data_IF_146257588540
#
_entry.id   IF_146257588540
#
_cell.length_a   1.000
_cell.length_b   1.000
_cell.length_c   1.000
_cell.angle_alpha   90.00
_cell.angle_beta   90.00
_cell.angle_gamma   90.00
#
_symmetry.space_group_name_H-M   'P 1'
#
loop_
_entity.id
_entity.type
_entity.pdbx_description
1 polymer ?
#
# COMPACT_ATOMS: atom_id res chain seq x y z
N UNK A 1 -32.55 41.43 -52.64
CA UNK A 1 -31.09 40.76 -52.39
C UNK A 1 -31.15 40.75 -50.99
N UNK A 2 -31.41 39.40 -50.28
CA UNK A 2 -31.12 39.50 -48.89
C UNK A 2 -30.80 37.50 -48.38
N UNK A 3 -30.15 37.16 -48.38
CA UNK A 3 -29.75 35.73 -48.06
C UNK A 3 -29.94 35.10 -46.97
N UNK A 4 -30.37 34.35 -46.72
CA UNK A 4 -30.90 33.36 -45.47
C UNK A 4 -29.36 32.64 -45.36
N UNK A 5 -28.40 33.34 -43.94
CA UNK A 5 -27.66 32.62 -43.45
C UNK A 5 -27.78 31.29 -42.44
N UNK A 6 -28.10 29.90 -42.75
CA UNK A 6 -27.98 28.41 -43.01
C UNK A 6 -27.14 28.51 -41.18
N UNK A 7 -28.06 28.80 -40.44
CA UNK A 7 -27.60 28.17 -38.56
C UNK A 7 -27.11 26.41 -38.72
N UNK A 8 -25.70 26.48 -39.34
CA UNK A 8 -25.74 25.15 -38.95
C UNK A 8 -25.96 24.72 -36.88
N UNK A 9 -26.92 24.20 -36.97
CA UNK A 9 -27.06 23.30 -35.46
C UNK A 9 -25.48 22.06 -35.71
N UNK A 10 -24.77 22.65 -34.82
CA UNK A 10 -24.10 21.49 -34.25
C UNK A 10 -24.47 20.75 -33.50
N UNK A 11 -25.26 19.37 -33.66
CA UNK A 11 -25.27 18.92 -33.20
C UNK A 11 -24.74 17.70 -32.40
N UNK A 12 -24.62 18.31 -30.86
CA UNK A 12 -23.25 17.36 -30.32
C UNK A 12 -24.01 15.99 -30.08
N UNK A 13 -22.96 15.33 -30.61
CA UNK A 13 -23.30 13.74 -30.35
C UNK A 13 -22.97 13.31 -29.03
N UNK A 14 -23.76 12.63 -28.51
CA UNK A 14 -24.08 11.87 -27.05
C UNK A 14 -22.36 11.27 -27.10
N UNK A 15 -21.47 11.56 -26.70
CA UNK A 15 -20.53 10.52 -26.59
C UNK A 15 -20.91 9.55 -25.50
N UNK A 16 -21.59 8.49 -26.44
CA UNK A 16 -21.68 6.87 -25.51
C UNK A 16 -20.97 6.09 -25.55
N UNK A 17 -20.41 6.47 -24.26
CA UNK A 17 -19.16 5.28 -23.70
C UNK A 17 -20.23 4.04 -23.21
N UNK A 18 -19.92 2.77 -23.42
CA UNK A 18 -20.60 1.52 -22.95
C UNK A 18 -20.00 1.94 -21.08
N UNK A 19 -21.48 1.13 -20.55
CA UNK A 19 -21.25 0.88 -19.19
C UNK A 19 -19.73 0.09 -18.80
N UNK A 20 -19.21 0.90 -17.86
CA UNK A 20 -17.71 -0.36 -17.38
C UNK A 20 -18.03 -1.29 -17.10
N UNK A 21 -16.86 -2.12 -17.33
CA UNK A 21 -17.12 -3.45 -16.82
C UNK A 21 -15.97 -3.59 -15.61
N UNK A 22 -15.89 -4.78 -14.92
CA UNK A 22 -14.72 -5.38 -14.00
C UNK A 22 -13.21 -5.06 -14.77
N UNK A 23 -13.15 -5.44 -15.81
CA UNK A 23 -11.79 -5.57 -16.59
C UNK A 23 -11.53 -3.73 -17.13
N UNK A 24 -12.62 -3.38 -17.20
CA UNK A 24 -11.89 -1.11 -17.25
C UNK A 24 -11.07 -0.77 -16.04
N UNK A 25 -11.05 -1.23 -14.58
CA UNK A 25 -10.38 -0.96 -13.67
C UNK A 25 -9.26 -1.98 -13.20
N UNK A 26 -8.44 -1.23 -12.27
CA UNK A 26 -7.32 -2.04 -12.60
C UNK A 26 -7.72 -2.88 -11.64
N UNK A 27 -6.74 -4.29 -11.54
CA UNK A 27 -7.09 -5.27 -10.14
C UNK A 27 -5.67 -5.12 -9.51
N UNK A 28 -5.83 -6.02 -8.59
CA UNK A 28 -4.36 -6.29 -7.82
C UNK A 28 -4.12 -7.16 -7.26
N UNK A 29 -2.64 -7.71 -7.64
CA UNK A 29 -1.86 -9.34 -7.44
C UNK A 29 -1.29 -8.43 -5.60
N UNK A 30 -1.20 -9.94 -4.90
CA UNK A 30 -0.41 -9.79 -3.27
C UNK A 30 1.29 -9.66 -4.41
N UNK A 31 1.83 -9.17 -3.93
CA UNK A 31 3.44 -9.06 -3.84
C UNK A 31 4.61 -8.90 -2.56
N UNK A 32 3.98 -7.97 -1.92
CA UNK A 32 5.14 -7.93 -0.98
C UNK A 32 4.33 -7.26 0.47
N UNK A 33 5.02 -8.07 1.39
CA UNK A 33 5.04 -7.68 2.70
C UNK A 33 6.05 -6.93 3.57
N UNK A 34 5.76 -6.30 4.21
CA UNK A 34 6.47 -4.72 4.61
C UNK A 34 5.74 -4.55 6.59
N UNK A 35 6.64 -5.07 7.20
CA UNK A 35 6.50 -4.75 8.86
C UNK A 35 7.95 -4.27 9.38
N UNK A 36 7.42 -3.01 9.93
CA UNK A 36 8.24 -1.72 10.60
C UNK A 36 7.79 -1.69 11.95
N UNK A 37 8.83 -1.74 12.16
CA UNK A 37 8.78 -1.19 14.03
C UNK A 37 9.23 0.45 14.64
N UNK A 38 7.85 0.30 14.99
CA UNK A 38 7.72 2.01 15.53
C UNK A 38 8.24 2.38 16.78
N UNK A 39 9.27 3.40 16.42
CA UNK A 39 10.28 4.10 17.86
C UNK A 39 8.96 5.05 18.68
N UNK A 40 9.48 5.80 19.51
CA UNK A 40 8.95 7.18 20.12
C UNK A 40 8.41 8.08 19.40
N UNK A 41 7.48 8.61 19.27
CA UNK A 41 7.03 9.28 18.80
C UNK A 41 7.06 10.77 19.46
N UNK A 42 7.68 11.66 18.10
CA UNK A 42 7.98 13.33 18.54
C UNK A 42 7.21 14.05 18.26
N UNK A 43 6.61 14.86 19.44
CA UNK A 43 5.30 15.82 18.61
C UNK A 43 6.21 17.06 18.19
N UNK A 44 6.13 17.65 17.18
CA UNK A 44 6.69 18.95 16.64
C UNK A 44 5.50 19.95 16.44
N UNK A 45 4.42 19.70 16.75
CA UNK A 45 3.51 20.76 16.47
C UNK A 45 3.18 21.77 14.95
N UNK A 46 2.24 22.95 15.14
CA UNK A 46 2.05 22.96 13.79
C UNK A 46 1.63 25.00 13.72
N UNK A 47 2.94 25.34 14.57
CA UNK A 47 2.88 27.03 15.11
C UNK A 47 2.35 27.69 13.65
N UNK A 48 3.08 27.42 12.26
CA UNK A 48 3.12 27.78 10.60
C UNK A 48 2.02 27.48 9.79
N UNK A 49 1.63 26.37 10.07
CA UNK A 49 1.04 25.47 9.14
C UNK A 49 0.09 25.04 9.33
N UNK A 50 -0.87 24.96 10.60
CA UNK A 50 -2.23 24.90 10.82
C UNK A 50 -2.67 23.35 11.02
N UNK A 51 -1.79 22.36 10.43
CA UNK A 51 -1.88 21.23 10.43
C UNK A 51 -0.65 20.28 11.84
N UNK A 52 -0.72 19.68 12.88
CA UNK A 52 0.24 19.18 13.97
C UNK A 52 1.04 18.10 13.22
N UNK A 53 2.53 18.67 12.96
CA UNK A 53 3.33 17.18 12.65
C UNK A 53 3.82 16.49 14.07
N UNK A 54 3.58 14.85 13.71
CA UNK A 54 4.68 14.05 14.81
C UNK A 54 5.20 13.58 13.74
N UNK A 55 6.84 13.05 13.81
CA UNK A 55 7.92 12.65 13.74
C UNK A 55 8.43 11.27 14.55
N UNK A 56 7.79 10.09 14.12
CA UNK A 56 8.12 8.63 14.36
C UNK A 56 9.17 8.45 13.88
N UNK A 57 10.29 8.10 14.75
CA UNK A 57 11.48 7.03 14.16
C UNK A 57 10.99 5.31 14.02
N UNK A 58 11.71 5.15 13.02
CA UNK A 58 11.08 3.51 12.16
C UNK A 58 12.50 2.90 12.43
N UNK A 59 12.71 2.09 13.94
CA UNK A 59 13.67 1.46 14.47
C UNK A 59 14.01 -0.13 14.07
N UNK A 60 13.17 -0.29 13.10
CA UNK A 60 13.35 -1.66 12.34
C UNK A 60 12.28 -2.14 11.27
N UNK A 61 12.82 -2.98 10.43
CA UNK A 61 12.05 -3.12 9.20
C UNK A 61 12.27 -4.48 8.53
N UNK A 62 11.68 -5.42 7.86
CA UNK A 62 11.20 -6.48 6.69
C UNK A 62 10.56 -5.86 5.60
N UNK A 63 10.88 -6.07 4.32
CA UNK A 63 10.45 -6.31 3.27
C UNK A 63 10.91 -7.65 2.47
N UNK A 64 9.34 -8.60 2.48
CA UNK A 64 9.36 -10.00 1.97
C UNK A 64 8.67 -10.08 0.93
N UNK A 65 8.63 -10.65 0.38
CA UNK A 65 7.79 -11.10 -1.41
C UNK A 65 7.01 -12.00 -0.75
N UNK A 66 6.03 -12.03 -1.36
CA UNK A 66 4.55 -12.60 -1.42
C UNK A 66 4.85 -13.75 -2.39
N UNK A 67 3.95 -15.37 -1.55
CA UNK A 67 3.88 -16.68 -2.49
C UNK A 67 3.89 -16.02 -4.17
N UNK A 68 4.76 -16.51 -5.50
CA UNK A 68 4.07 -16.25 -6.91
C UNK A 68 4.27 -15.10 -6.82
N UNK A 69 5.16 -13.99 -6.01
CA UNK A 69 5.66 -12.77 -6.40
C UNK A 69 6.89 -12.54 -7.35
N UNK A 70 7.30 -12.33 -8.79
CA UNK A 70 8.44 -12.94 -9.16
C UNK A 70 9.68 -12.26 -9.04
N UNK A 71 10.02 -11.30 -8.32
CA UNK A 71 10.98 -11.08 -7.16
C UNK A 71 11.67 -11.46 -6.32
N UNK A 72 11.91 -12.08 -5.66
CA UNK A 72 12.19 -12.76 -4.78
C UNK A 72 12.96 -11.89 -3.61
N UNK A 73 12.23 -10.93 -2.85
CA UNK A 73 13.14 -10.35 -1.50
C UNK A 73 12.87 -11.02 -0.50
N UNK A 74 14.16 -10.83 0.51
CA UNK A 74 13.88 -10.57 2.05
C UNK A 74 15.26 -10.02 2.42
N UNK A 75 14.60 -9.12 2.72
CA UNK A 75 15.41 -7.29 2.74
C UNK A 75 14.64 -7.09 4.79
N UNK A 76 16.00 -6.73 5.01
CA UNK A 76 16.22 -5.91 6.41
C UNK A 76 16.53 -4.48 6.39
N UNK A 77 15.77 -3.77 7.40
CA UNK A 77 16.39 -2.48 7.25
C UNK A 77 17.56 -2.41 7.72
N UNK A 78 17.92 -0.89 6.87
CA UNK A 78 19.60 -0.60 6.73
C UNK A 78 19.94 1.05 7.30
N UNK A 79 20.00 1.14 8.43
CA UNK A 79 19.93 2.25 9.26
C UNK A 79 18.70 2.68 9.75
N UNK A 80 18.57 4.06 9.40
CA UNK A 80 17.64 4.72 10.51
C UNK A 80 16.46 5.12 9.21
N UNK A 81 14.83 4.98 9.56
CA UNK A 81 13.84 5.49 8.87
C UNK A 81 12.42 6.23 9.52
N UNK A 82 12.04 7.37 8.84
CA UNK A 82 11.06 8.13 9.18
C UNK A 82 9.66 7.91 8.75
N UNK A 83 8.50 8.36 9.36
CA UNK A 83 7.95 8.62 9.02
C UNK A 83 7.27 9.98 9.72
N UNK A 84 6.75 11.28 8.63
CA UNK A 84 6.32 12.20 9.07
C UNK A 84 4.55 12.35 9.06
N UNK A 85 4.26 12.62 10.45
CA UNK A 85 2.61 12.24 10.44
C UNK A 85 1.68 13.21 10.38
N UNK A 86 0.88 13.73 9.86
CA UNK A 86 0.19 14.89 9.87
C UNK A 86 -1.48 14.54 10.23
N UNK A 87 -1.62 14.51 11.45
CA UNK A 87 -3.46 14.86 11.56
C UNK A 87 -4.51 16.15 10.72
N UNK A 88 -4.95 15.62 10.19
CA UNK A 88 -6.29 15.75 9.82
C UNK A 88 -6.83 16.86 11.12
N UNK A 89 -7.52 18.25 10.34
CA UNK A 89 -8.22 19.01 11.45
C UNK A 89 -9.73 18.80 12.18
N UNK A 90 -10.05 17.67 11.42
CA UNK A 90 -11.09 16.91 12.30
C UNK A 90 -10.49 15.71 13.34
N UNK A 91 -9.32 15.67 12.96
CA UNK A 91 -9.13 14.14 14.36
C UNK A 91 -9.50 12.98 13.65
N UNK A 92 -9.81 12.75 12.06
CA UNK A 92 -10.32 11.70 11.83
C UNK A 92 -9.93 10.48 10.88
N UNK A 93 -8.42 11.77 10.76
CA UNK A 93 -7.61 10.85 9.71
C UNK A 93 -5.69 11.19 9.91
N UNK A 94 -5.08 10.26 9.95
CA UNK A 94 -3.66 10.61 9.22
C UNK A 94 -2.96 10.66 8.14
N UNK A 95 -2.33 11.50 8.03
CA UNK A 95 -1.50 11.64 6.62
C UNK A 95 -0.12 11.15 6.46
N UNK A 96 0.61 9.96 6.20
CA UNK A 96 1.83 9.52 6.03
C UNK A 96 2.54 10.18 4.92
N UNK A 97 3.97 9.59 5.14
CA UNK A 97 4.96 10.26 4.64
C UNK A 97 6.21 9.75 5.14
N UNK A 98 6.77 8.71 4.58
CA UNK A 98 7.66 7.85 5.20
C UNK A 98 8.86 7.41 4.28
N UNK A 99 9.81 7.74 4.78
CA UNK A 99 11.49 6.89 3.73
C UNK A 99 12.12 5.50 4.80
N UNK A 100 12.56 5.30 4.68
CA UNK A 100 13.28 4.02 4.92
C UNK A 100 14.17 3.18 4.12
N UNK A 101 14.94 2.70 4.16
CA UNK A 101 16.19 1.91 3.40
C UNK A 101 16.04 0.34 4.13
N UNK A 102 15.89 -0.56 2.73
CA UNK A 102 16.31 -2.55 3.22
C UNK A 102 17.40 -2.43 2.35
N UNK A 103 17.64 -3.73 2.60
CA UNK A 103 18.35 -5.02 2.16
C UNK A 103 18.95 -5.70 1.90
N UNK A 104 19.03 -6.68 1.13
CA UNK A 104 20.02 -8.41 1.61
C UNK A 104 21.04 -8.10 2.17
N UNK A 105 21.84 -9.38 2.61
CA UNK A 105 22.90 -9.93 2.89
C UNK A 105 23.13 -9.15 4.62
N UNK A 106 24.69 -9.91 4.38
CA UNK A 106 25.01 -9.52 6.06
C UNK A 106 25.94 -7.98 5.71
N UNK A 107 26.58 -7.62 4.65
CA UNK A 107 27.33 -6.81 4.36
C UNK A 107 27.53 -6.12 3.26
N UNK A 108 27.24 -4.58 3.13
CA UNK A 108 27.83 -3.67 2.46
C UNK A 108 27.41 -3.48 0.67
N UNK A 109 26.43 -5.02 0.22
CA UNK A 109 26.37 -4.95 -1.12
C UNK A 109 25.47 -4.51 -1.59
N UNK A 110 25.31 -3.97 -2.53
CA UNK A 110 24.81 -2.98 -3.66
C UNK A 110 23.34 -3.37 -3.85
N UNK A 111 22.34 -4.41 -2.90
CA UNK A 111 21.32 -4.32 -2.89
C UNK A 111 20.10 -4.00 -1.81
N UNK A 112 20.59 -2.70 -1.90
CA UNK A 112 19.69 -1.86 -1.20
C UNK A 112 18.15 -1.27 -2.18
N UNK A 113 16.95 -1.30 -1.41
CA UNK A 113 15.93 -0.35 -1.91
C UNK A 113 15.66 0.42 -0.80
N UNK A 114 15.21 1.98 -1.56
CA UNK A 114 14.80 2.53 -0.78
C UNK A 114 13.53 2.84 -1.22
N UNK A 115 12.49 2.59 0.22
CA UNK A 115 11.18 2.63 0.53
C UNK A 115 10.86 3.93 0.93
N UNK A 116 9.69 4.52 -0.27
CA UNK A 116 8.87 5.92 0.30
C UNK A 116 7.27 5.26 0.06
N UNK A 117 7.09 5.60 1.27
CA UNK A 117 5.71 5.64 1.00
C UNK A 117 4.96 6.95 1.67
N UNK A 118 3.34 7.37 1.21
CA UNK A 118 2.89 7.89 1.42
C UNK A 118 1.30 7.14 1.99
N UNK A 119 0.66 7.60 2.81
CA UNK A 119 -0.62 6.53 3.16
C UNK A 119 -1.68 7.30 3.88
N UNK A 120 -2.65 6.83 3.81
CA UNK A 120 -3.87 7.56 4.92
C UNK A 120 -4.54 6.54 5.74
N UNK A 121 -4.48 7.00 7.44
CA UNK A 121 -5.22 6.34 8.25
C UNK A 121 -6.30 7.05 8.69
N UNK A 122 -7.32 5.61 8.47
CA UNK A 122 -8.53 6.21 9.56
C UNK A 122 -8.81 6.40 11.20
N UNK A 123 -8.58 7.42 12.11
CA UNK A 123 -8.53 7.28 13.52
C UNK A 123 -10.05 6.80 13.98
N UNK A 124 -9.98 5.58 13.57
CA UNK A 124 -11.20 4.69 14.47
C UNK A 124 -11.14 4.15 15.76
N UNK A 125 -12.22 3.69 16.85
CA UNK A 125 -11.97 3.49 18.13
C UNK A 125 -10.34 2.96 18.88
N UNK A 126 -10.20 1.81 17.79
CA UNK A 126 -8.86 1.41 18.01
C UNK A 126 -7.99 1.96 17.88
N UNK A 127 -7.68 2.90 16.86
CA UNK A 127 -6.24 4.01 16.82
C UNK A 127 -6.31 4.59 17.55
N UNK A 128 -7.36 5.09 18.45
CA UNK A 128 -7.33 6.15 19.54
C UNK A 128 -7.14 5.26 20.72
N UNK A 129 -7.20 4.08 20.53
CA UNK A 129 -6.20 3.68 21.85
C UNK A 129 -5.42 3.03 22.29
N UNK A 130 -4.59 2.84 20.92
CA UNK A 130 -2.91 2.97 20.29
C UNK A 130 -2.92 4.18 20.60
N UNK A 131 -2.81 5.01 20.15
CA UNK A 131 -2.67 6.67 20.23
C UNK A 131 -2.11 7.27 21.36
N UNK A 132 -3.30 6.58 22.09
CA UNK A 132 -3.60 7.22 24.03
C UNK A 132 -2.99 6.15 24.68
N UNK A 133 -2.23 5.31 24.11
CA UNK A 133 -1.48 4.10 25.03
C UNK A 133 -2.25 3.67 26.34
N UNK A 134 -3.38 2.97 26.19
CA UNK A 134 -4.86 2.81 26.41
C UNK A 134 -4.13 1.45 26.93
N UNK A 135 -4.29 0.42 28.29
CA UNK A 135 -4.09 -0.65 28.53
C UNK A 135 -4.77 -1.72 27.99
N UNK A 136 -5.95 -0.80 27.61
CA UNK A 136 -7.12 -1.83 26.46
C UNK A 136 -6.74 -1.87 24.76
N UNK A 137 -5.58 -1.47 24.56
CA UNK A 137 -5.29 -1.08 23.43
C UNK A 137 -4.92 -2.56 22.75
N UNK A 138 -5.02 -2.74 21.43
CA UNK A 138 -4.38 -4.12 20.63
C UNK A 138 -4.35 -3.41 19.44
N UNK A 139 -3.68 -4.75 18.82
CA UNK A 139 -3.77 -5.10 17.19
C UNK A 139 -4.90 -4.93 16.80
N UNK A 140 -5.11 -3.74 15.31
CA UNK A 140 -6.17 -3.87 14.47
C UNK A 140 -5.92 -4.35 13.34
N UNK A 141 -7.25 -4.49 12.61
CA UNK A 141 -7.25 -5.26 11.34
C UNK A 141 -6.99 -4.53 10.68
N UNK A 142 -7.16 -5.03 9.10
CA UNK A 142 -6.72 -4.40 7.89
C UNK A 142 -7.49 -3.55 7.46
N UNK A 143 -7.78 -2.73 6.72
CA UNK A 143 -8.97 -1.73 6.41
C UNK A 143 -9.16 -0.64 6.85
N UNK A 144 -8.56 -0.20 7.67
CA UNK A 144 -8.34 1.48 8.03
C UNK A 144 -7.20 2.19 7.67
N UNK A 145 -6.22 1.30 7.00
CA UNK A 145 -4.67 2.25 6.73
C UNK A 145 -4.49 1.63 5.30
N UNK A 146 -4.16 2.69 4.23
CA UNK A 146 -4.04 2.45 2.92
C UNK A 146 -3.18 3.45 2.69
N UNK A 147 -1.85 2.74 1.45
CA UNK A 147 -0.89 3.33 1.14
C UNK A 147 -0.40 3.15 -0.41
N UNK A 148 0.05 4.24 -0.54
CA UNK A 148 0.74 4.35 -2.16
C UNK A 148 2.28 4.35 -2.09
N UNK A 149 2.98 3.23 -2.39
CA UNK A 149 4.37 2.65 -2.20
C UNK A 149 4.99 2.83 -3.52
N UNK A 150 6.54 3.53 -2.81
CA UNK A 150 7.35 3.74 -4.30
C UNK A 150 8.89 2.69 -3.71
N UNK A 151 9.76 2.41 -4.94
CA UNK A 151 10.70 2.17 -4.88
C UNK A 151 11.85 2.42 -5.39
N UNK A 152 13.10 2.78 -4.91
CA UNK A 152 14.53 2.89 -5.76
C UNK A 152 15.49 2.53 -5.08
N UNK A 153 16.30 1.57 -6.34
CA UNK A 153 17.60 1.06 -6.32
C UNK A 153 18.48 0.61 -7.52
N UNK A 154 19.48 0.44 -6.74
CA UNK A 154 20.56 0.26 -7.74
C UNK A 154 20.87 -0.82 -8.13
N UNK A 155 20.04 -1.92 -7.66
CA UNK A 155 20.22 -3.35 -8.22
C UNK A 155 19.40 -3.47 -9.42
N UNK A 156 20.23 -4.28 -10.18
CA UNK A 156 19.61 -4.78 -11.21
C UNK A 156 18.24 -5.58 -11.45
N UNK A 157 18.22 -6.60 -9.97
CA UNK A 157 17.26 -7.65 -9.64
C UNK A 157 16.27 -7.14 -9.73
N UNK A 158 16.24 -5.58 -9.02
CA UNK A 158 15.21 -5.03 -8.34
C UNK A 158 14.42 -4.01 -8.82
N UNK A 159 15.02 -3.63 -10.35
CA UNK A 159 14.44 -2.34 -11.17
C UNK A 159 12.96 -2.84 -11.30
N UNK A 160 12.41 -4.12 -11.54
CA UNK A 160 11.33 -3.88 -11.73
C UNK A 160 9.96 -3.65 -11.02
N UNK A 161 10.81 -3.55 -9.46
CA UNK A 161 9.57 -3.20 -8.26
C UNK A 161 9.80 -1.36 -8.84
N UNK A 162 10.42 -0.33 -9.71
CA UNK A 162 10.38 1.16 -10.39
C UNK A 162 9.56 1.10 -11.41
N UNK A 163 9.47 0.05 -11.83
CA UNK A 163 8.22 -0.22 -12.92
C UNK A 163 6.97 -0.70 -13.11
N UNK A 164 6.47 -0.61 -11.68
CA UNK A 164 4.94 -1.10 -11.28
C UNK A 164 4.73 -0.36 -10.04
N UNK A 165 3.14 0.03 -9.83
CA UNK A 165 2.58 0.95 -9.27
C UNK A 165 2.23 0.12 -7.88
N UNK A 166 2.24 0.17 -6.60
CA UNK A 166 1.87 -0.28 -5.98
C UNK A 166 1.47 -0.07 -4.61
N UNK A 167 0.07 -0.65 -3.63
CA UNK A 167 -0.54 0.27 -2.94
C UNK A 167 -0.39 -1.42 -2.34
N UNK A 168 -0.64 -0.95 -1.15
CA UNK A 168 -0.76 -1.46 0.45
C UNK A 168 -2.24 -1.01 1.27
N UNK A 169 -2.30 -2.29 2.00
CA UNK A 169 -3.24 -2.42 2.83
C UNK A 169 -2.66 -2.42 4.62
N UNK A 170 -2.96 -1.90 5.35
CA UNK A 170 -2.61 -2.04 6.90
C UNK A 170 -3.08 -1.87 7.95
N UNK A 171 -2.26 -2.41 9.04
CA UNK A 171 -2.62 -2.45 10.27
C UNK A 171 -1.83 -2.39 11.42
N UNK A 172 -1.82 -2.31 13.09
CA UNK A 172 -1.28 -2.05 13.42
C UNK A 172 -1.43 -3.56 14.90
N UNK A 173 0.11 -3.74 15.12
CA UNK A 173 0.66 -4.72 15.83
C UNK A 173 0.63 -4.28 16.86
N UNK A 174 0.46 -4.86 18.02
CA UNK A 174 0.87 -4.40 19.59
C UNK A 174 1.09 -5.49 20.00
N UNK A 175 2.09 -5.99 20.16
CA UNK A 175 2.88 -7.29 21.12
C UNK A 175 4.32 -7.04 21.85
N UNK A 176 4.72 -8.22 22.44
CA UNK A 176 5.94 -8.14 23.59
C UNK A 176 7.24 -6.86 23.30
N UNK A 177 6.89 -7.14 21.71
CA UNK A 177 8.00 -6.21 21.13
C UNK A 177 7.80 -4.86 21.03
N UNK A 178 6.43 -4.39 21.63
CA UNK A 178 6.48 -2.91 21.17
C UNK A 178 5.37 -2.73 20.21
N UNK A 179 4.88 -1.77 19.35
CA UNK A 179 4.33 -1.20 18.72
C UNK A 179 4.89 -1.36 17.16
N UNK A 180 3.86 -1.84 16.27
CA UNK A 180 4.76 -2.76 14.62
C UNK A 180 3.50 -1.86 13.63
N UNK A 181 3.62 -1.55 12.51
CA UNK A 181 2.82 -1.83 11.30
C UNK A 181 3.38 -2.86 10.78
N UNK A 182 2.31 -3.25 10.13
CA UNK A 182 2.18 -4.67 9.01
C UNK A 182 1.29 -4.03 7.94
N UNK A 183 1.71 -4.57 6.49
CA UNK A 183 1.40 -3.58 5.35
C UNK A 183 1.79 -5.03 4.33
N UNK A 184 0.97 -5.40 3.75
CA UNK A 184 0.26 -6.29 2.81
C UNK A 184 0.06 -5.42 0.94
N UNK A 185 1.41 -5.48 0.51
CA UNK A 185 1.24 -4.80 -0.04
C UNK A 185 0.94 -5.29 -1.92
N UNK A 186 0.37 -4.69 -2.85
CA UNK A 186 0.04 -5.20 -4.11
C UNK A 186 0.62 -4.55 -5.02
N UNK A 187 0.66 -5.26 -6.28
CA UNK A 187 1.08 -4.57 -7.88
C UNK A 187 -0.44 -4.09 -7.94
N UNK A 188 -0.52 -3.41 -8.18
CA UNK A 188 -1.24 -2.80 -9.44
C UNK A 188 -1.51 -3.33 -11.20
N UNK A 189 -2.37 -3.78 -11.34
CA UNK A 189 -2.59 -5.10 -12.47
C UNK A 189 -3.91 -4.50 -13.61
N UNK A 190 -3.90 -4.81 -15.14
CA UNK A 190 -4.50 -4.92 -15.51
C UNK A 190 -5.97 -5.85 -14.80
N UNK A 191 -7.41 -4.76 -15.20
CA UNK A 191 -8.39 -5.62 -14.85
C UNK A 191 -8.51 -7.15 -15.18
N UNK A 192 -9.21 -7.70 -14.46
CA UNK A 192 -9.15 -9.12 -14.94
C UNK A 192 -10.66 -9.07 -15.57
N UNK A 193 -10.66 -9.15 -16.79
CA UNK A 193 -11.74 -9.73 -17.33
C UNK A 193 -12.62 -11.02 -17.08
N UNK A 194 -13.52 -11.04 -16.99
CA UNK A 194 -14.95 -11.99 -16.48
C UNK A 194 -14.64 -13.72 -16.68
N UNK A 195 -13.00 -14.07 -16.39
CA UNK A 195 -12.53 -15.47 -17.35
C UNK A 195 -11.28 -15.23 -16.60
N UNK A 196 -10.93 -15.02 -15.14
CA UNK A 196 -9.62 -16.44 -14.67
C UNK A 196 -10.59 -16.16 -13.19
N UNK A 197 -11.48 -16.52 -12.37
CA UNK A 197 -11.24 -17.54 -11.17
C UNK A 197 -10.69 -18.32 -10.84
N UNK A 198 -10.08 -18.09 -10.22
CA UNK A 198 -8.87 -19.45 -9.74
C UNK A 198 -9.12 -20.98 -10.04
N UNK A 199 -8.03 -21.57 -10.33
CA UNK A 199 -8.11 -22.80 -10.80
C UNK A 199 -8.55 -23.83 -9.32
N UNK A 200 -9.55 -23.92 -9.43
CA UNK A 200 -9.78 -25.53 -8.84
C UNK A 200 -8.73 -26.76 -8.47
N UNK A 201 -8.71 -26.84 -7.47
CA UNK A 201 -8.30 -27.97 -6.65
C UNK A 201 -9.57 -28.52 -6.25
N UNK A 202 -9.38 -30.04 -7.01
CA UNK A 202 -9.56 -31.24 -6.06
C UNK A 202 -10.40 -32.06 -6.92
N UNK A 203 -10.87 -32.44 -7.97
CA UNK A 203 -11.51 -33.77 -8.50
C UNK A 203 -10.74 -35.00 -8.42
N UNK A 204 -10.44 -35.76 -6.95
CA UNK A 204 -10.46 -36.94 -7.64
C UNK A 204 -10.73 -37.96 -8.00
N UNK A 205 -10.30 -38.45 -9.09
CA UNK A 205 -11.20 -39.34 -9.98
C UNK A 205 -10.60 -40.47 -9.19
N UNK A 206 -11.94 -41.31 -8.98
CA UNK A 206 -12.08 -42.72 -8.54
C UNK A 206 -12.11 -43.79 -9.56
N UNK A 207 -11.36 -44.18 -9.74
CA UNK A 207 -11.18 -45.53 -11.11
C UNK A 207 -11.77 -46.75 -10.04
N UNK A 208 -12.50 -46.99 -9.99
CA UNK A 208 -13.26 -48.41 -9.79
C UNK A 208 -13.95 -48.98 -11.17
N UNK A 209 -12.87 -49.92 -11.55
CA UNK A 209 -13.13 -50.90 -12.48
C UNK A 209 -14.08 -51.87 -12.40
N UNK A 210 -15.26 -52.36 -12.84
CA UNK A 210 -15.67 -53.81 -12.76
C UNK A 210 -16.20 -54.26 -14.28
N UNK A 211 -16.60 -55.51 -14.63
CA UNK A 211 -16.48 -56.35 -13.93
C UNK A 211 -15.26 -57.58 -13.73
#
# INVERSE_FOLDING_TARGET
MASPTSEATETSRPRSSRPSTISDHPSLKPALHLRVLIGPAMQVGSLSRGNPLTVVPLVGASLTSEPGFPIPIDAHMRGQGVDYVHNDPDGRRMRLSSDLVVGEGRDGLRETIHIHYTGIIDINNEMRRILGMSPNAASTDFGSSFLHVTFETGASRFKPLEEAIFVGAGRFILDGSGLSAEYRISQVCKGIGSGNTVADEGAAQSTGIPP
#
